data_IF_613909940831
#
_entry.id   IF_613909940831
#
_cell.length_a   1.000
_cell.length_b   1.000
_cell.length_c   1.000
_cell.angle_alpha   90.00
_cell.angle_beta   90.00
_cell.angle_gamma   90.00
#
_symmetry.space_group_name_H-M   'P 1'
#
loop_
_entity.id
_entity.type
_entity.pdbx_description
1 polymer ?
#
# COMPACT_ATOMS: atom_id res chain seq x y z
N UNK A 1 14.30 -12.96 18.92
CA UNK A 1 13.35 -13.12 17.89
C UNK A 1 12.38 -12.30 18.03
N UNK A 2 11.92 -11.07 17.61
CA UNK A 2 11.11 -10.31 17.86
C UNK A 2 10.06 -10.83 16.52
N UNK A 3 8.62 -11.15 16.69
CA UNK A 3 7.87 -11.51 15.99
C UNK A 3 7.76 -10.39 14.89
N UNK A 4 8.29 -10.92 13.14
CA UNK A 4 7.92 -9.71 12.08
C UNK A 4 6.72 -8.71 11.63
N UNK A 5 5.80 -9.84 12.38
CA UNK A 5 4.22 -9.43 11.90
C UNK A 5 3.22 -9.12 13.45
N UNK A 6 3.36 -8.17 13.56
CA UNK A 6 2.42 -7.49 14.71
C UNK A 6 2.42 -5.97 14.36
N UNK A 7 1.08 -6.12 13.50
CA UNK A 7 0.73 -4.89 12.65
C UNK A 7 0.33 -3.59 13.49
N UNK A 8 -0.42 -3.88 14.42
CA UNK A 8 -1.22 -2.95 15.41
C UNK A 8 -0.65 -2.02 16.08
N UNK A 9 0.66 -2.77 17.04
CA UNK A 9 1.80 -1.37 17.22
C UNK A 9 2.29 -1.04 16.51
N UNK A 10 2.74 -1.16 14.67
CA UNK A 10 3.49 0.41 14.07
C UNK A 10 2.34 1.44 13.42
N UNK A 11 0.95 0.70 13.60
CA UNK A 11 0.51 1.66 12.87
C UNK A 11 -0.44 2.61 14.11
N UNK A 12 -0.44 2.50 15.43
CA UNK A 12 -1.09 2.96 15.99
C UNK A 12 -1.00 4.69 16.43
N UNK A 13 0.16 4.97 16.11
CA UNK A 13 0.67 6.34 15.94
C UNK A 13 0.58 7.31 14.55
N UNK A 14 0.48 6.39 13.61
CA UNK A 14 -0.18 6.78 12.50
C UNK A 14 -1.64 7.19 12.11
N UNK A 15 -1.99 6.65 12.90
CA UNK A 15 -3.54 6.72 13.22
C UNK A 15 -3.93 7.57 13.49
N UNK A 16 -5.18 8.84 13.86
CA UNK A 16 -6.24 9.69 14.79
C UNK A 16 -7.49 8.70 15.17
N UNK A 17 -7.25 8.37 16.54
CA UNK A 17 -8.12 7.45 17.06
C UNK A 17 -9.41 8.49 17.58
N UNK A 18 -10.52 8.84 16.33
CA UNK A 18 -11.52 9.89 16.67
C UNK A 18 -12.25 9.86 17.96
N UNK A 19 -11.42 10.68 18.63
CA UNK A 19 -12.78 10.78 19.73
C UNK A 19 -12.61 12.93 19.55
N UNK A 20 -14.21 13.14 20.07
CA UNK A 20 -14.85 14.57 20.45
C UNK A 20 -14.69 15.58 19.17
N UNK A 21 -16.23 15.79 18.74
CA UNK A 21 -16.35 17.32 18.13
C UNK A 21 -17.61 17.31 17.61
N UNK A 22 -18.84 17.12 17.29
CA UNK A 22 -19.85 17.29 16.54
C UNK A 22 -20.24 18.64 16.61
N UNK A 23 -19.34 19.53 15.80
CA UNK A 23 -19.88 21.12 15.66
C UNK A 23 -20.38 20.26 13.77
N UNK A 24 -21.61 21.31 13.83
CA UNK A 24 -22.56 21.29 12.56
C UNK A 24 -21.96 21.75 12.09
N UNK A 25 -21.52 21.16 10.59
CA UNK A 25 -20.91 21.86 9.38
C UNK A 25 -22.17 22.18 8.25
N UNK A 26 -21.72 23.33 7.42
CA UNK A 26 -22.44 23.31 6.33
C UNK A 26 -22.76 22.63 5.18
N UNK A 27 -23.98 22.60 4.51
CA UNK A 27 -24.31 21.56 3.32
C UNK A 27 -23.46 21.44 2.27
N UNK A 28 -22.63 22.83 2.03
CA UNK A 28 -21.08 22.53 1.16
C UNK A 28 -20.16 22.12 1.83
N UNK A 29 -19.86 21.97 2.75
CA UNK A 29 -18.73 21.46 3.39
C UNK A 29 -19.06 19.34 3.70
N UNK A 30 -20.42 19.77 4.06
CA UNK A 30 -21.06 17.97 4.08
C UNK A 30 -21.10 17.47 3.01
N UNK A 31 -21.35 18.14 1.59
CA UNK A 31 -20.69 17.36 0.32
C UNK A 31 -19.60 17.39 0.09
N UNK A 32 -18.31 18.08 0.33
CA UNK A 32 -17.02 17.81 0.88
C UNK A 32 -16.61 16.74 1.42
N UNK A 33 -17.24 16.35 2.22
CA UNK A 33 -17.02 15.16 3.40
C UNK A 33 -17.79 14.08 2.58
N UNK A 34 -18.81 14.30 2.02
CA UNK A 34 -19.24 12.91 1.64
C UNK A 34 -18.38 12.51 0.61
N UNK A 35 -17.80 13.23 -0.71
CA UNK A 35 -16.58 12.73 -1.79
C UNK A 35 -15.39 11.67 -0.77
N UNK A 36 -15.53 12.04 0.28
CA UNK A 36 -14.21 11.14 1.28
C UNK A 36 -14.28 9.98 1.92
N UNK A 37 -15.85 9.65 1.65
CA UNK A 37 -16.29 8.48 2.23
C UNK A 37 -16.49 7.20 1.77
N UNK A 38 -16.07 7.26 -0.37
CA UNK A 38 -15.90 6.45 -0.50
C UNK A 38 -14.29 6.16 -1.24
N UNK A 39 -13.30 6.98 -1.37
CA UNK A 39 -11.69 7.20 -1.69
C UNK A 39 -11.31 5.76 -0.77
N UNK A 40 -10.87 4.84 -1.47
CA UNK A 40 -10.28 3.71 -0.70
C UNK A 40 -8.58 4.29 -0.53
N UNK A 41 -8.21 4.07 0.84
CA UNK A 41 -6.94 4.70 0.79
C UNK A 41 -5.92 4.15 0.43
N UNK A 42 -4.94 4.83 -0.29
CA UNK A 42 -3.95 4.30 -1.42
C UNK A 42 -2.78 4.57 -0.87
N UNK A 43 -1.60 3.23 -1.05
CA UNK A 43 -0.29 3.62 -0.49
C UNK A 43 0.54 3.29 -1.86
N UNK A 44 1.86 3.13 -1.45
CA UNK A 44 2.74 2.60 -2.27
C UNK A 44 3.52 1.76 -1.53
N UNK A 45 3.96 0.16 -1.99
CA UNK A 45 4.55 -0.48 -1.72
C UNK A 45 6.14 -0.48 -2.30
N UNK A 46 7.24 -0.40 -1.76
CA UNK A 46 8.07 -0.94 -1.79
C UNK A 46 8.34 -2.71 -1.80
N UNK A 47 9.03 -3.55 -2.23
CA UNK A 47 9.43 -4.70 -1.59
C UNK A 47 10.89 -5.04 -2.59
N UNK A 48 11.60 -5.34 -1.30
CA UNK A 48 13.38 -5.42 -1.23
C UNK A 48 12.80 -7.83 -1.64
N UNK A 49 13.38 -9.13 -2.14
CA UNK A 49 13.07 -9.90 -2.15
C UNK A 49 14.63 -10.43 -2.55
N UNK A 50 14.81 -11.78 -2.56
CA UNK A 50 15.82 -12.22 -3.52
C UNK A 50 15.91 -12.57 -4.76
N UNK A 51 14.60 -13.14 -5.52
CA UNK A 51 13.88 -13.19 -6.55
C UNK A 51 13.12 -12.10 -7.16
N UNK A 52 13.60 -10.59 -7.34
CA UNK A 52 11.99 -9.75 -7.84
C UNK A 52 11.09 -10.08 -8.82
N UNK A 53 11.86 -10.52 -9.74
CA UNK A 53 11.36 -11.37 -11.15
C UNK A 53 9.74 -12.36 -10.66
N UNK A 54 9.99 -13.07 -9.51
CA UNK A 54 9.24 -14.48 -10.19
C UNK A 54 7.78 -13.37 -8.80
N UNK A 55 8.30 -12.83 -8.06
CA UNK A 55 7.13 -11.95 -7.11
C UNK A 55 6.87 -11.01 -8.08
N UNK A 56 7.07 -10.08 -8.95
CA UNK A 56 6.36 -9.35 -9.37
C UNK A 56 5.45 -9.87 -10.79
N UNK A 57 6.09 -11.23 -11.20
CA UNK A 57 4.86 -11.96 -12.13
C UNK A 57 3.98 -12.17 -10.84
N UNK A 58 3.71 -12.89 -10.15
CA UNK A 58 2.69 -12.93 -9.35
C UNK A 58 1.72 -11.83 -8.65
N UNK A 59 2.47 -10.78 -8.68
CA UNK A 59 1.94 -9.27 -8.11
C UNK A 59 0.96 -9.15 -9.78
N UNK A 60 1.56 -9.26 -10.58
CA UNK A 60 1.13 -8.94 -11.78
C UNK A 60 -0.10 -9.92 -12.23
N UNK A 61 -0.16 -11.09 -12.07
CA UNK A 61 -1.39 -11.84 -12.19
C UNK A 61 -2.36 -12.27 -11.30
N UNK A 62 -1.71 -12.34 -10.44
CA UNK A 62 -2.77 -12.34 -8.71
C UNK A 62 -3.89 -11.02 -8.39
N UNK A 63 -2.70 -9.81 -8.29
CA UNK A 63 -3.32 -8.83 -7.92
C UNK A 63 -3.83 -8.08 -8.97
N UNK A 64 -3.39 -7.97 -10.21
CA UNK A 64 -3.37 -7.04 -11.58
C UNK A 64 -3.20 -5.87 -11.52
N UNK A 65 -2.24 -5.71 -10.58
CA UNK A 65 -1.46 -4.16 -10.33
C UNK A 65 -0.01 -4.66 -10.88
N UNK A 66 0.37 -3.27 -11.39
CA UNK A 66 1.31 -2.72 -12.32
C UNK A 66 2.88 -2.90 -11.11
N UNK A 67 3.83 -3.58 -11.68
CA UNK A 67 4.45 -3.41 -10.82
C UNK A 67 6.14 -2.82 -11.55
N UNK A 68 7.03 -1.74 -11.22
CA UNK A 68 7.71 -0.98 -11.48
C UNK A 68 9.45 -1.61 -10.96
N UNK A 69 10.54 -2.35 -11.43
CA UNK A 69 11.99 -2.26 -10.82
C UNK A 69 12.36 -1.35 -10.82
N UNK A 70 12.79 -0.76 -9.61
CA UNK A 70 13.92 -0.17 -9.22
C UNK A 70 15.36 -0.55 -9.53
N UNK A 71 16.35 0.29 -9.95
CA UNK A 71 17.54 -0.72 -10.14
C UNK A 71 18.27 -0.11 -8.64
N UNK A 72 19.09 -1.00 -8.06
CA UNK A 72 19.85 0.08 -6.77
C UNK A 72 21.02 -0.87 -6.56
N UNK A 73 21.60 -0.44 -5.44
CA UNK A 73 22.57 -1.31 -4.78
C UNK A 73 22.98 -1.32 -3.87
N UNK A 74 22.75 -2.43 -3.42
CA UNK A 74 22.88 -2.94 -1.64
C UNK A 74 24.34 -2.52 -1.12
N UNK A 75 24.08 -1.50 -0.04
CA UNK A 75 25.36 -0.75 0.41
C UNK A 75 26.19 -1.96 1.19
N UNK A 76 25.74 -2.93 2.02
CA UNK A 76 26.04 -4.00 2.66
C UNK A 76 27.27 -5.14 1.71
N UNK A 77 26.45 -5.43 0.98
CA UNK A 77 27.14 -6.79 0.19
C UNK A 77 27.34 -6.07 -1.23
N UNK A 78 27.70 -4.74 -1.44
CA UNK A 78 27.75 -4.10 -2.58
C UNK A 78 27.39 -4.50 -3.86
N UNK A 79 26.44 -5.49 -3.71
CA UNK A 79 25.35 -5.92 -5.44
C UNK A 79 24.65 -4.91 -5.37
N UNK A 80 24.27 -5.13 -7.24
CA UNK A 80 22.80 -4.91 -7.79
C UNK A 80 21.99 -5.36 -7.36
N UNK A 81 21.10 -5.24 -6.99
CA UNK A 81 19.15 -5.46 -7.07
C UNK A 81 18.15 -4.46 -7.41
N UNK A 82 16.98 -5.47 -7.31
CA UNK A 82 16.17 -4.59 -7.88
C UNK A 82 15.17 -4.79 -7.02
N UNK A 83 14.17 -3.38 -6.75
CA UNK A 83 13.03 -3.46 -5.81
C UNK A 83 12.12 -2.79 -6.26
N UNK A 84 11.06 -3.55 -5.92
CA UNK A 84 9.42 -3.76 -6.37
C UNK A 84 9.15 -2.58 -6.13
N UNK A 85 8.71 -1.35 -7.18
CA UNK A 85 7.53 -0.40 -6.74
C UNK A 85 6.38 -0.82 -7.00
N UNK A 86 5.35 -0.64 -6.47
CA UNK A 86 3.98 -1.20 -6.64
C UNK A 86 2.70 -0.47 -5.79
N UNK A 87 2.13 0.25 -6.90
CA UNK A 87 1.07 1.70 -6.19
C UNK A 87 -0.49 0.74 -5.90
N UNK A 88 -1.14 0.62 -4.67
CA UNK A 88 -1.95 -0.31 -4.34
C UNK A 88 -3.04 0.28 -3.12
N UNK A 89 -4.42 -0.05 -2.92
CA UNK A 89 -4.91 0.50 -2.12
C UNK A 89 -4.96 -0.85 -0.51
N UNK A 90 -4.95 -0.44 0.57
CA UNK A 90 -4.92 -0.14 1.93
C UNK A 90 -5.42 -1.56 2.01
N UNK A 91 -6.15 -2.17 1.34
CA UNK A 91 -7.11 -3.14 1.33
C UNK A 91 -6.23 -4.79 0.29
N UNK A 92 -5.43 -3.88 -0.48
CA UNK A 92 -4.77 -4.81 -1.27
C UNK A 92 -3.56 -5.14 -0.46
N UNK A 93 -3.01 -4.70 1.17
CA UNK A 93 -1.74 -4.50 1.75
C UNK A 93 -1.57 -6.46 1.74
N UNK A 94 -2.88 -6.72 2.55
CA UNK A 94 -2.89 -8.51 3.07
C UNK A 94 -2.37 -9.39 1.76
N UNK A 95 -3.13 -9.04 0.73
CA UNK A 95 -2.86 -10.07 -0.35
C UNK A 95 -1.19 -9.73 -1.22
N UNK A 96 -0.51 -9.13 -0.93
CA UNK A 96 0.99 -8.53 -1.22
C UNK A 96 1.81 -9.14 0.07
N UNK A 97 1.28 -9.39 0.87
CA UNK A 97 1.95 -9.68 2.33
C UNK A 97 1.86 -11.39 1.88
N UNK A 98 1.22 -12.06 1.95
CA UNK A 98 0.31 -13.28 1.61
C UNK A 98 1.57 -13.81 0.22
N UNK A 99 1.40 -12.71 -0.74
CA UNK A 99 2.41 -13.30 -1.51
C UNK A 99 3.61 -13.15 -1.69
N UNK A 100 4.58 -12.40 -0.97
CA UNK A 100 6.20 -11.95 -0.50
C UNK A 100 6.00 -13.11 0.67
N UNK A 101 4.80 -13.03 1.60
CA UNK A 101 5.50 -14.27 1.93
C UNK A 101 6.17 -15.59 2.08
N UNK A 102 5.19 -15.93 0.79
CA UNK A 102 5.27 -17.36 -0.04
C UNK A 102 6.74 -17.19 -0.54
N UNK A 103 6.64 -16.27 -1.26
CA UNK A 103 7.54 -16.68 -2.71
C UNK A 103 9.09 -16.31 -1.42
N UNK A 104 9.39 -15.38 -0.74
CA UNK A 104 9.99 -15.16 -0.03
C UNK A 104 10.50 -14.47 1.73
N UNK A 105 10.62 -15.75 2.54
CA UNK A 105 9.91 -15.28 3.72
C UNK A 105 11.08 -14.41 4.55
N UNK A 106 12.82 -14.19 3.85
CA UNK A 106 13.42 -13.22 3.81
C UNK A 106 13.22 -11.55 3.37
N UNK A 107 12.22 -11.45 2.52
CA UNK A 107 11.79 -10.71 2.39
C UNK A 107 11.01 -9.34 3.03
N UNK A 108 11.10 -8.01 2.90
CA UNK A 108 10.47 -7.23 3.55
C UNK A 108 9.70 -6.03 2.49
N UNK A 109 8.23 -5.59 3.21
CA UNK A 109 7.81 -4.60 2.87
C UNK A 109 7.81 -3.16 3.24
N UNK A 110 8.01 -2.14 2.57
CA UNK A 110 7.78 -0.76 2.77
C UNK A 110 6.65 -0.13 2.45
N UNK A 111 5.72 0.07 3.52
CA UNK A 111 4.45 0.99 3.15
C UNK A 111 4.86 2.15 3.18
N UNK A 112 3.80 3.18 2.12
CA UNK A 112 4.56 4.52 2.28
C UNK A 112 2.67 4.83 1.58
N UNK A 113 2.49 6.14 2.83
CA UNK A 113 0.94 6.24 2.64
C UNK A 113 1.27 7.42 1.08
N UNK A 114 -0.28 7.49 0.32
CA UNK A 114 0.28 8.48 -0.83
C UNK A 114 -1.00 9.20 -0.76
N UNK A 115 -0.98 10.49 -0.67
CA UNK A 115 -1.78 11.32 -0.72
C UNK A 115 -2.93 11.39 -1.74
N UNK A 116 -2.80 10.75 -3.02
CA UNK A 116 -3.55 10.48 -4.15
C UNK A 116 -2.54 9.89 -5.17
N UNK A 117 -2.99 8.70 -5.88
CA UNK A 117 -2.39 7.67 -7.07
C UNK A 117 -3.40 8.20 -8.11
N UNK A 118 -3.33 8.90 -9.19
CA UNK A 118 -3.84 9.20 -10.35
C UNK A 118 -3.61 8.39 -11.51
N UNK A 119 -4.38 7.41 -12.14
CA UNK A 119 -4.36 6.42 -12.87
C UNK A 119 -5.54 5.16 -12.77
N UNK A 120 -5.46 4.59 -14.08
CA UNK A 120 -5.67 3.56 -14.04
C UNK A 120 -5.91 2.76 -13.39
N UNK A 121 -7.47 1.87 -12.62
CA UNK A 121 -7.54 0.97 -11.71
C UNK A 121 -7.63 1.62 -10.23
N UNK A 122 -7.14 3.50 -10.12
CA UNK A 122 -7.30 4.00 -8.70
C UNK A 122 -8.65 5.06 -8.73
N UNK A 123 -9.80 4.83 -10.06
CA UNK A 123 -10.87 6.09 -10.00
C UNK A 123 -11.41 5.35 -8.76
N UNK A 124 -12.52 7.02 -8.68
CA UNK A 124 -13.51 6.54 -7.33
C UNK A 124 -14.44 5.68 -8.15
N UNK A 125 -15.17 4.76 -7.62
CA UNK A 125 -16.59 4.28 -7.99
C UNK A 125 -17.69 5.13 -8.42
N UNK A 126 -18.19 5.71 -9.75
CA UNK A 126 -19.08 6.50 -9.83
C UNK A 126 -20.51 5.31 -8.99
N UNK A 127 -20.91 6.11 -8.46
CA UNK A 127 -22.58 5.64 -8.19
C UNK A 127 -23.67 5.89 -8.90
N UNK A 128 -23.98 4.73 -10.22
CA UNK A 128 -24.98 5.01 -10.81
C UNK A 128 -25.88 5.01 -9.69
N UNK A 129 -26.88 6.16 -9.87
CA UNK A 129 -28.49 6.52 -8.86
C UNK A 129 -29.10 5.17 -10.44
#
# INVERSE_FOLDING_TARGET
MVPKYDVEDFLGNLWPSNSAGKTSISKAAQSRLSRRKHRRQQVMALVVAADPDKMAGRVIREMKRGVTALHGRGMYMKQEREVLLIALTVTEIEQLKVIVREEDPHAFITVIPANEIVGQGFVPLEEND
#
